data_IF_238533188407
#
_entry.id   IF_238533188407
#
_cell.length_a   1.000
_cell.length_b   1.000
_cell.length_c   1.000
_cell.angle_alpha   90.00
_cell.angle_beta   90.00
_cell.angle_gamma   90.00
#
_symmetry.space_group_name_H-M   'P 1'
#
loop_
_entity.id
_entity.type
_entity.pdbx_description
1 polymer ?
#
# COMPACT_ATOMS: atom_id res chain seq x y z
N UNK A 1 17.34 -7.08 -11.03
CA UNK A 1 16.87 -8.16 -10.32
C UNK A 1 16.48 -8.70 -11.39
N UNK A 2 15.52 -10.20 -11.31
CA UNK A 2 14.74 -10.88 -12.10
C UNK A 2 13.59 -10.52 -11.48
N UNK A 3 12.98 -10.51 -10.57
CA UNK A 3 11.92 -10.11 -9.85
C UNK A 3 11.06 -9.65 -10.61
N UNK A 4 9.51 -9.02 -10.28
CA UNK A 4 8.84 -8.13 -10.75
C UNK A 4 7.51 -7.54 -9.52
N UNK A 5 7.25 -6.75 -9.39
CA UNK A 5 6.13 -6.26 -8.89
C UNK A 5 4.60 -5.98 -9.33
N UNK A 6 3.82 -6.18 -8.86
CA UNK A 6 1.97 -6.94 -9.74
C UNK A 6 1.58 -5.62 -9.27
N UNK A 7 1.25 -4.47 -10.03
CA UNK A 7 0.21 -3.51 -9.36
C UNK A 7 -0.50 -3.21 -10.46
N UNK A 8 -1.74 -2.27 -9.68
CA UNK A 8 -2.86 -1.71 -10.71
C UNK A 8 -2.11 -0.85 -11.76
N UNK A 9 -2.54 -0.82 -12.87
CA UNK A 9 -2.21 0.16 -13.86
C UNK A 9 -2.45 1.59 -13.48
N UNK A 10 -3.14 2.01 -12.21
CA UNK A 10 -3.33 3.12 -11.92
C UNK A 10 -2.73 3.45 -11.06
N UNK A 11 -1.94 2.35 -10.68
CA UNK A 11 -1.33 2.51 -9.25
C UNK A 11 -0.43 3.71 -8.98
N UNK A 12 0.13 4.30 -7.89
CA UNK A 12 1.16 5.28 -7.74
C UNK A 12 2.34 5.18 -8.32
N UNK A 13 2.75 3.67 -7.82
CA UNK A 13 3.85 3.42 -8.11
C UNK A 13 4.71 3.04 -9.69
N UNK A 14 3.08 2.99 -10.85
CA UNK A 14 3.37 2.92 -11.88
C UNK A 14 3.30 4.20 -12.69
N UNK A 15 2.76 5.32 -11.94
CA UNK A 15 2.34 6.72 -12.87
C UNK A 15 3.16 7.74 -12.02
N UNK A 16 3.21 7.64 -10.79
CA UNK A 16 4.19 9.17 -10.54
C UNK A 16 5.42 8.76 -9.88
N UNK A 17 6.35 7.75 -9.64
CA UNK A 17 7.31 7.29 -8.66
C UNK A 17 8.61 7.93 -9.45
N UNK A 18 8.42 7.92 -10.76
CA UNK A 18 9.75 8.53 -11.60
C UNK A 18 10.48 7.31 -12.43
N UNK A 19 9.99 6.36 -11.97
CA UNK A 19 10.94 4.54 -12.16
C UNK A 19 11.71 4.68 -10.80
N UNK A 20 11.14 4.91 -9.81
CA UNK A 20 12.16 4.86 -8.75
C UNK A 20 11.92 3.13 -8.25
N UNK A 21 11.03 2.35 -8.36
CA UNK A 21 11.14 1.19 -8.69
C UNK A 21 11.73 -0.03 -9.73
N UNK A 22 11.82 0.53 -10.84
CA UNK A 22 12.95 0.12 -11.96
C UNK A 22 13.98 0.59 -11.85
N UNK A 23 14.70 1.67 -11.04
CA UNK A 23 16.02 1.73 -10.57
C UNK A 23 16.41 1.30 -9.75
N UNK A 24 15.56 0.20 -8.79
CA UNK A 24 16.57 -1.54 -7.93
C UNK A 24 16.42 -2.28 -9.39
N UNK A 25 16.03 -1.81 -10.34
CA UNK A 25 16.28 -2.83 -11.26
C UNK A 25 15.06 -4.13 -10.75
N UNK A 26 13.60 -3.40 -10.70
CA UNK A 26 12.83 -4.25 -10.64
C UNK A 26 11.62 -3.84 -11.96
N UNK A 27 11.12 -4.64 -11.99
CA UNK A 27 9.99 -4.46 -13.35
C UNK A 27 8.55 -4.23 -12.51
N UNK A 28 7.81 -3.36 -12.42
CA UNK A 28 6.25 -3.38 -12.50
C UNK A 28 5.59 -3.95 -13.66
N UNK A 29 4.71 -4.75 -13.38
CA UNK A 29 3.56 -5.90 -14.13
C UNK A 29 2.61 -5.24 -13.62
N UNK A 30 1.69 -4.27 -14.40
CA UNK A 30 0.90 -3.95 -14.44
C UNK A 30 -0.77 -4.85 -14.56
N UNK A 31 -1.62 -4.57 -13.94
CA UNK A 31 -3.22 -5.26 -14.04
C UNK A 31 -3.93 -4.41 -14.34
N UNK A 32 -4.68 -3.92 -15.66
CA UNK A 32 -6.43 -2.69 -15.65
C UNK A 32 -7.06 -3.28 -14.60
N UNK A 33 -7.31 -2.10 -14.12
CA UNK A 33 -8.17 -2.09 -12.55
C UNK A 33 -9.52 -1.64 -13.23
N UNK A 34 -10.66 -1.86 -11.97
CA UNK A 34 -12.23 -1.09 -12.33
C UNK A 34 -11.99 -0.14 -10.62
N UNK A 35 -11.78 0.93 -10.46
CA UNK A 35 -11.84 2.12 -9.98
C UNK A 35 -10.75 1.60 -8.78
N UNK A 36 -9.84 1.90 -9.32
CA UNK A 36 -8.58 1.51 -8.60
C UNK A 36 -8.15 0.28 -8.10
N UNK A 37 -8.62 -0.68 -8.28
CA UNK A 37 -8.70 -1.99 -7.86
C UNK A 37 -8.48 -2.96 -8.52
N UNK A 38 -7.41 -3.87 -7.98
CA UNK A 38 -6.99 -5.14 -9.03
C UNK A 38 -7.58 -6.62 -7.82
N UNK A 39 -8.09 -7.13 -8.86
CA UNK A 39 -8.30 -8.94 -7.66
C UNK A 39 -7.77 -10.22 -7.53
N UNK A 40 -7.99 -10.63 -6.08
CA UNK A 40 -7.19 -11.48 -6.74
C UNK A 40 -7.29 -12.73 -7.60
N UNK A 41 -8.45 -12.97 -7.99
CA UNK A 41 -8.46 -13.60 -9.43
C UNK A 41 -7.64 -12.74 -11.03
N UNK A 42 -7.30 -11.34 -10.75
CA UNK A 42 -6.24 -10.86 -11.57
C UNK A 42 -4.78 -11.21 -11.20
N UNK A 43 -4.65 -11.57 -10.13
CA UNK A 43 -3.83 -11.49 -9.53
C UNK A 43 -2.81 -12.88 -9.79
N UNK A 44 -4.11 -13.97 -9.32
CA UNK A 44 -4.01 -15.43 -9.60
C UNK A 44 -3.43 -15.70 -11.30
N UNK A 45 -4.26 -15.13 -12.06
CA UNK A 45 -3.79 -15.37 -13.44
C UNK A 45 -2.57 -14.56 -13.69
N UNK A 46 -2.60 -13.53 -13.29
CA UNK A 46 -0.90 -12.63 -13.83
C UNK A 46 0.42 -13.64 -13.12
N UNK A 47 0.46 -13.86 -11.96
CA UNK A 47 1.68 -14.88 -11.53
C UNK A 47 1.49 -16.40 -11.72
N UNK A 48 0.22 -16.81 -12.11
CA UNK A 48 0.20 -18.35 -12.40
C UNK A 48 0.70 -18.20 -14.18
N UNK A 49 0.78 -17.13 -14.65
CA UNK A 49 1.50 -17.33 -16.34
C UNK A 49 2.72 -17.71 -16.53
N UNK A 50 3.17 -16.81 -15.11
CA UNK A 50 4.59 -17.10 -14.77
C UNK A 50 5.19 -18.60 -14.94
N UNK A 51 4.25 -19.03 -13.67
CA UNK A 51 4.79 -20.57 -13.09
C UNK A 51 3.98 -21.29 -14.18
N UNK A 52 3.65 -21.13 -15.13
CA UNK A 52 2.73 -21.95 -16.17
C UNK A 52 3.75 -21.91 -17.61
N UNK A 53 5.07 -20.69 -17.60
CA UNK A 53 5.14 -20.96 -18.59
C UNK A 53 6.70 -22.09 -18.91
N UNK A 54 7.14 -22.21 -20.29
CA UNK A 54 7.54 -23.43 -20.46
C UNK A 54 9.16 -23.06 -20.40
N UNK A 55 9.49 -21.66 -20.32
CA UNK A 55 10.68 -20.69 -20.44
C UNK A 55 10.50 -19.72 -19.44
N UNK A 56 10.71 -20.04 -18.10
CA UNK A 56 10.26 -18.87 -17.39
C UNK A 56 11.54 -17.68 -17.03
N UNK A 57 13.20 -18.51 -17.24
CA UNK A 57 13.88 -17.69 -17.48
C UNK A 57 13.94 -16.46 -18.44
N UNK A 58 12.98 -16.30 -19.31
CA UNK A 58 13.04 -14.97 -20.06
C UNK A 58 11.91 -14.18 -19.44
N UNK A 59 11.54 -14.66 -18.50
CA UNK A 59 10.22 -13.26 -17.64
C UNK A 59 11.23 -13.32 -16.19
N UNK A 60 10.16 -12.03 -15.76
CA UNK A 60 10.39 -11.46 -14.08
C UNK A 60 9.69 -12.62 -13.73
N UNK A 61 10.08 -12.95 -12.68
CA UNK A 61 9.27 -13.68 -11.62
C UNK A 61 8.25 -12.71 -10.68
N UNK A 62 7.41 -12.35 -10.73
CA UNK A 62 6.47 -11.80 -9.63
C UNK A 62 6.59 -12.21 -8.19
N UNK A 63 6.93 -11.38 -7.80
CA UNK A 63 7.37 -11.37 -6.43
C UNK A 63 6.41 -10.59 -4.99
N UNK A 64 6.27 -9.72 -5.84
CA UNK A 64 5.37 -8.68 -4.58
C UNK A 64 3.94 -8.53 -5.30
N UNK A 65 2.77 -8.06 -4.71
CA UNK A 65 1.95 -7.16 -5.04
C UNK A 65 2.10 -5.60 -4.09
N UNK A 66 1.75 -4.96 -5.19
CA UNK A 66 1.49 -3.87 -4.01
C UNK A 66 -0.34 -3.16 -4.68
N UNK A 67 -0.62 -2.47 -3.15
CA UNK A 67 -2.30 -2.02 -3.64
C UNK A 67 -1.69 -1.03 -2.69
N UNK A 68 -2.55 0.30 -3.02
CA UNK A 68 -2.94 1.21 -2.48
C UNK A 68 -4.34 1.10 -1.30
N UNK A 69 -4.31 2.18 -0.26
CA UNK A 69 -5.14 2.03 0.60
C UNK A 69 -5.91 3.42 1.34
N UNK A 70 -6.69 4.16 0.89
CA UNK A 70 -7.35 3.76 -0.02
C UNK A 70 -6.51 4.08 -1.62
N UNK A 71 -7.69 3.72 -2.55
CA UNK A 71 -6.39 3.74 -3.61
C UNK A 71 -7.01 4.92 -4.20
N UNK A 72 -5.93 5.48 -5.34
CA UNK A 72 -5.76 6.91 -5.59
C UNK A 72 -7.35 7.14 -6.40
N UNK A 73 -8.10 6.25 -6.77
CA UNK A 73 -9.35 6.26 -6.90
C UNK A 73 -10.50 6.88 -5.68
N UNK A 74 -9.63 6.85 -4.56
CA UNK A 74 -10.62 6.63 -3.37
C UNK A 74 -11.90 5.72 -2.76
N UNK A 75 -11.10 4.48 -3.34
CA UNK A 75 -12.04 2.87 -3.22
C UNK A 75 -11.39 2.54 -2.54
N UNK A 76 -12.35 1.60 -1.69
CA UNK A 76 -11.23 0.74 -0.52
C UNK A 76 -11.49 -1.34 -0.91
N UNK A 77 -10.14 -1.61 -0.69
CA UNK A 77 -10.67 -3.02 -0.47
C UNK A 77 -11.61 -3.46 0.72
N UNK A 78 -12.09 -4.37 1.03
CA UNK A 78 -13.11 -4.99 1.47
C UNK A 78 -12.00 -6.14 2.44
N UNK A 79 -12.45 -6.44 3.85
CA UNK A 79 -11.37 -7.59 4.51
C UNK A 79 -11.46 -8.29 3.98
N UNK A 80 -12.55 -9.24 3.02
CA UNK A 80 -12.20 -10.41 2.22
C UNK A 80 -11.89 -9.90 1.27
N UNK A 81 -11.90 -9.02 0.56
CA UNK A 81 -10.91 -9.38 -0.71
C UNK A 81 -9.31 -8.54 -0.70
N UNK A 82 -8.70 -8.66 0.72
CA UNK A 82 -7.49 -8.63 1.40
C UNK A 82 -7.13 -9.99 1.73
N UNK A 83 -8.07 -10.63 1.94
CA UNK A 83 -7.94 -11.91 2.97
C UNK A 83 -7.86 -12.83 1.11
N UNK A 84 -8.63 -12.71 0.83
CA UNK A 84 -8.41 -13.77 -0.87
C UNK A 84 -7.23 -13.14 -1.47
N UNK A 85 -6.86 -11.85 -1.68
CA UNK A 85 -5.35 -11.25 -2.38
C UNK A 85 -4.43 -11.73 -1.05
N UNK A 86 -3.95 -11.96 0.08
CA UNK A 86 -3.28 -12.67 0.71
C UNK A 86 -3.15 -14.26 0.51
N UNK A 87 -4.12 -14.82 0.17
CA UNK A 87 -4.26 -16.09 -0.35
C UNK A 87 -3.49 -16.44 -1.77
N UNK A 88 -3.78 -15.57 -2.58
CA UNK A 88 -3.27 -15.77 -3.81
C UNK A 88 -1.35 -15.34 -3.58
N UNK A 89 -0.98 -14.29 -2.40
CA UNK A 89 0.41 -14.93 -2.36
C UNK A 89 0.81 -15.38 -1.54
N UNK A 90 -0.44 -16.15 -1.03
CA UNK A 90 0.66 -17.27 0.12
C UNK A 90 1.18 -18.41 -0.97
N UNK A 91 0.17 -18.33 -1.95
CA UNK A 91 0.28 -19.76 -2.78
C UNK A 91 1.21 -19.54 -4.01
N UNK A 92 2.21 -18.07 -4.10
CA UNK A 92 2.70 -18.54 -5.03
C UNK A 92 4.07 -17.94 -4.46
N UNK A 93 4.23 -17.72 -3.03
CA UNK A 93 5.10 -17.15 -1.87
C UNK A 93 5.69 -15.70 -2.45
N UNK A 94 5.03 -14.55 -3.04
CA UNK A 94 4.55 -13.73 -2.99
C UNK A 94 4.45 -12.43 -1.51
N UNK A 95 4.66 -11.37 -1.33
CA UNK A 95 4.57 -10.50 -0.80
C UNK A 95 3.75 -9.33 -0.88
N UNK A 96 2.92 -9.56 0.36
CA UNK A 96 2.08 -7.91 -0.05
C UNK A 96 2.24 -7.14 0.76
N UNK A 97 2.51 -6.04 -0.29
CA UNK A 97 2.68 -4.48 0.03
C UNK A 97 1.44 -3.89 0.37
N UNK A 98 1.16 -2.90 1.37
CA UNK A 98 0.19 -1.69 1.02
C UNK A 98 0.50 -0.37 1.32
N UNK A 99 0.72 0.17 0.16
CA UNK A 99 0.81 1.48 -0.05
C UNK A 99 -0.44 2.01 1.06
N UNK A 100 -0.05 2.81 2.55
CA UNK A 100 -0.99 3.50 3.16
C UNK A 100 -0.93 5.40 3.19
N UNK A 101 -0.78 5.72 2.38
CA UNK A 101 0.16 6.83 2.30
C UNK A 101 -1.09 7.74 2.39
N UNK A 102 -2.78 7.46 2.40
CA UNK A 102 -3.74 8.07 3.08
C UNK A 102 -4.38 7.17 3.83
N UNK A 103 -3.74 6.33 4.31
CA UNK A 103 -4.19 4.94 5.34
C UNK A 103 -5.05 5.75 6.41
N UNK A 104 -5.34 6.45 7.29
CA UNK A 104 -6.07 7.29 8.35
C UNK A 104 -7.45 7.86 7.64
N UNK A 105 -7.50 8.24 6.33
CA UNK A 105 -8.79 8.35 5.88
C UNK A 105 -9.27 7.01 5.53
N UNK A 106 -8.31 6.00 5.11
CA UNK A 106 -9.86 4.95 4.95
C UNK A 106 -9.97 4.14 5.93
N UNK A 107 -9.36 3.79 6.82
CA UNK A 107 -9.42 3.69 8.26
C UNK A 107 -10.64 4.58 8.89
N UNK A 108 -10.69 5.66 8.40
CA UNK A 108 -11.76 6.68 9.03
C UNK A 108 -13.13 6.49 8.35
N UNK A 109 -13.37 5.75 6.79
CA UNK A 109 -14.15 5.63 6.45
C UNK A 109 -15.47 4.73 6.87
N UNK A 110 -16.91 5.55 6.85
CA UNK A 110 -17.80 4.60 7.02
C UNK A 110 -17.76 3.41 6.40
N UNK A 111 -17.32 3.05 5.03
CA UNK A 111 -17.80 1.74 4.59
C UNK A 111 -16.44 0.66 5.00
N UNK A 112 -15.43 1.34 5.79
CA UNK A 112 -14.23 0.50 5.70
C UNK A 112 -14.46 -0.75 7.33
N UNK A 113 -14.13 -1.66 6.80
CA UNK A 113 -14.57 -3.00 7.45
C UNK A 113 -12.87 -3.63 7.77
N UNK A 114 -11.91 -2.90 7.56
CA UNK A 114 -10.40 -3.12 7.51
C UNK A 114 -9.80 -2.44 9.46
N UNK A 115 -9.49 -2.88 9.84
CA UNK A 115 -8.20 -2.67 11.10
C UNK A 115 -6.82 -2.35 10.70
N UNK A 116 -6.34 -2.06 11.51
CA UNK A 116 -4.99 -1.48 11.68
C UNK A 116 -4.38 -2.98 12.01
N UNK A 117 -4.78 -4.21 12.74
CA UNK A 117 -4.59 -5.84 13.24
C UNK A 117 -4.64 -6.30 11.85
N UNK A 118 -5.50 -5.89 11.28
CA UNK A 118 -5.87 -6.56 10.01
C UNK A 118 -4.94 -6.84 8.59
N UNK A 119 -5.06 -5.55 8.73
CA UNK A 119 -3.56 -4.74 7.55
C UNK A 119 -2.20 -5.52 8.66
N UNK A 120 -1.57 -5.58 9.33
CA UNK A 120 -0.65 -6.27 10.53
C UNK A 120 -0.52 -7.70 9.88
N UNK A 121 -1.93 -8.52 9.96
CA UNK A 121 -1.96 -10.07 9.93
C UNK A 121 -1.73 -10.35 8.56
N UNK A 122 -2.32 -9.78 8.04
CA UNK A 122 -2.26 -9.77 6.76
C UNK A 122 -1.47 -8.98 5.48
N UNK A 123 -0.57 -7.96 5.70
CA UNK A 123 0.57 -7.68 4.74
C UNK A 123 1.68 -8.24 5.32
N UNK A 124 2.77 -8.09 4.44
CA UNK A 124 4.18 -8.35 4.81
C UNK A 124 4.98 -6.75 5.20
N UNK A 125 4.49 -5.74 4.82
CA UNK A 125 4.52 -4.22 4.86
C UNK A 125 3.27 -3.74 4.59
N UNK A 126 3.47 -2.36 5.70
CA UNK A 126 2.34 -1.37 4.91
C UNK A 126 2.94 -0.01 5.66
N UNK A 127 2.35 1.01 5.44
CA UNK A 127 2.96 2.49 6.45
C UNK A 127 1.85 3.11 6.24
N UNK A 128 2.29 3.55 7.49
CA UNK A 128 0.93 4.58 8.23
C UNK A 128 1.75 6.37 7.15
N UNK A 129 0.56 6.59 5.71
CA UNK A 129 0.94 7.78 5.57
C UNK A 129 0.99 9.03 6.47
N UNK A 130 1.83 9.84 6.35
CA UNK A 130 2.36 10.65 7.90
C UNK A 130 1.88 12.14 6.58
N UNK A 131 2.68 12.29 5.59
CA UNK A 131 2.52 13.86 4.77
C UNK A 131 0.80 14.47 4.42
N UNK A 132 0.07 13.62 4.27
CA UNK A 132 -0.57 13.48 3.82
C UNK A 132 -2.32 13.92 5.28
N UNK A 133 -2.29 13.07 6.13
CA UNK A 133 -2.53 12.70 7.16
C UNK A 133 -2.19 13.30 8.46
N UNK A 134 -1.37 14.35 8.27
CA UNK A 134 -1.20 15.25 9.60
C UNK A 134 0.81 15.42 9.96
N UNK A 135 1.27 14.63 10.00
CA UNK A 135 2.79 15.02 10.11
C UNK A 135 2.84 16.35 8.85
N UNK A 136 4.36 16.96 9.42
CA UNK A 136 4.87 17.73 8.52
C UNK A 136 5.78 17.05 7.20
N UNK A 137 6.32 15.91 7.68
CA UNK A 137 6.93 14.86 7.09
C UNK A 137 7.13 13.49 7.17
N UNK A 138 7.57 12.87 6.15
CA UNK A 138 7.70 11.48 6.53
C UNK A 138 6.56 10.24 6.41
N UNK A 139 6.78 9.40 6.63
CA UNK A 139 6.23 8.03 6.75
C UNK A 139 6.43 6.98 7.54
N UNK A 140 5.50 6.41 8.15
CA UNK A 140 6.30 5.28 9.55
C UNK A 140 6.09 3.48 8.56
N UNK A 141 6.79 3.10 8.18
CA UNK A 141 6.67 2.19 8.05
C UNK A 141 6.96 0.60 8.85
N UNK A 142 6.02 0.39 8.30
CA UNK A 142 5.59 -1.40 9.38
C UNK A 142 5.59 -2.20 8.42
N UNK A 143 6.58 -3.18 8.72
CA UNK A 143 7.54 -4.31 8.79
C UNK A 143 6.83 -5.62 9.32
N UNK A 144 5.86 -6.44 8.82
CA UNK A 144 5.65 -7.76 9.81
C UNK A 144 6.64 -9.14 9.59
N UNK A 145 6.60 -8.87 8.31
CA UNK A 145 7.43 -10.06 7.86
C UNK A 145 9.11 -10.22 7.98
N UNK A 146 9.46 -11.30 9.04
CA UNK A 146 10.63 -11.45 9.60
C UNK A 146 11.31 -11.38 8.46
N UNK A 147 11.90 -11.94 7.66
CA UNK A 147 12.74 -12.37 6.27
C UNK A 147 13.26 -10.32 5.83
N UNK A 148 11.89 -9.86 5.62
CA UNK A 148 12.36 -8.22 5.39
C UNK A 148 12.78 -7.36 6.47
N UNK A 149 12.64 -7.98 7.38
CA UNK A 149 13.42 -6.88 8.69
C UNK A 149 14.42 -6.94 8.58
N UNK A 150 15.12 -8.67 8.06
CA UNK A 150 16.60 -8.71 8.27
C UNK A 150 17.39 -7.84 7.23
N UNK A 151 18.16 -7.30 8.05
CA UNK A 151 19.21 -5.92 7.15
C UNK A 151 18.78 -4.71 6.89
N UNK A 152 17.39 -4.41 7.19
CA UNK A 152 16.26 -3.07 6.52
C UNK A 152 17.22 -1.89 6.69
N UNK A 153 18.03 -1.95 8.10
CA UNK A 153 18.64 -0.70 8.43
C UNK A 153 19.85 -0.63 7.82
N UNK A 154 20.61 -1.49 6.95
CA UNK A 154 21.39 -1.35 6.14
C UNK A 154 21.13 -1.00 4.83
N UNK A 155 20.09 -1.33 4.67
CA UNK A 155 19.33 -0.52 3.10
C UNK A 155 18.74 0.29 3.18
N UNK A 156 18.60 1.03 4.15
CA UNK A 156 18.03 1.78 4.76
C UNK A 156 18.98 3.15 4.35
N UNK A 157 20.29 2.63 4.91
CA UNK A 157 21.22 3.65 5.08
C UNK A 157 22.16 3.27 3.87
N UNK A 158 22.22 2.30 2.95
CA UNK A 158 22.78 2.17 1.55
C UNK A 158 22.13 3.41 0.22
N UNK A 159 20.52 3.36 1.00
CA UNK A 159 19.43 4.58 0.10
C UNK A 159 20.04 6.00 0.99
N UNK A 160 20.36 6.54 1.66
CA UNK A 160 20.21 7.43 1.96
C UNK A 160 19.09 8.13 2.96
N UNK A 161 18.61 6.90 3.69
CA UNK A 161 17.12 6.97 4.28
C UNK A 161 17.25 6.87 5.93
N UNK A 162 19.24 7.14 6.28
CA UNK A 162 19.02 7.08 7.85
C UNK A 162 19.56 8.58 8.16
N UNK A 163 18.65 9.31 8.68
CA UNK A 163 18.79 10.57 9.23
C UNK A 163 19.85 10.61 10.83
N UNK A 164 20.58 11.60 10.29
CA UNK A 164 21.19 11.66 11.62
C UNK A 164 20.68 12.13 12.58
N UNK A 165 19.34 12.61 12.98
CA UNK A 165 18.28 13.40 13.77
C UNK A 165 17.07 12.51 13.68
N UNK A 166 17.19 11.55 13.00
CA UNK A 166 16.16 10.66 12.39
C UNK A 166 14.80 10.67 13.72
N UNK A 167 14.89 10.43 15.01
CA UNK A 167 14.21 10.75 15.75
C UNK A 167 12.94 11.50 15.60
N UNK A 168 13.13 12.92 14.80
CA UNK A 168 11.86 13.80 14.73
C UNK A 168 11.46 13.93 13.92
N UNK A 169 11.54 12.54 12.80
CA UNK A 169 10.40 11.77 12.39
C UNK A 169 9.53 10.95 12.79
N UNK A 170 9.83 9.74 13.96
CA UNK A 170 9.72 9.50 15.08
C UNK A 170 8.41 9.97 16.08
N UNK A 171 8.89 11.04 16.47
CA UNK A 171 8.24 12.01 17.13
C UNK A 171 6.88 12.52 16.89
N UNK A 172 6.88 12.73 15.35
CA UNK A 172 5.54 13.22 14.96
C UNK A 172 5.09 12.06 14.99
N UNK A 173 4.46 10.74 14.51
CA UNK A 173 4.47 9.37 14.47
C UNK A 173 3.88 9.40 15.67
N UNK A 174 4.69 9.41 16.89
CA UNK A 174 4.30 9.04 18.25
C UNK A 174 3.66 10.34 18.77
N UNK A 175 3.91 11.02 18.44
CA UNK A 175 2.44 12.58 18.48
C UNK A 175 0.63 11.96 17.90
N UNK A 176 1.59 11.58 16.81
CA UNK A 176 0.14 12.02 15.94
C UNK A 176 -0.63 10.35 16.24
N UNK A 177 -0.19 9.31 16.97
CA UNK A 177 -0.26 7.62 17.22
C UNK A 177 -0.82 7.41 18.94
N UNK A 178 -0.16 8.80 20.12
CA UNK A 178 -0.52 8.84 21.06
C UNK A 178 -2.04 9.36 21.24
N UNK A 179 -2.83 9.22 22.01
CA UNK A 179 -4.96 9.40 22.34
C UNK A 179 -5.25 9.29 20.71
N UNK A 180 -4.71 8.86 19.84
CA UNK A 180 -5.46 8.40 18.31
C UNK A 180 -5.86 9.69 17.55
N UNK A 181 -4.98 10.53 17.53
CA UNK A 181 -4.91 12.18 17.26
C UNK A 181 -5.29 11.65 15.67
N UNK A 182 -4.22 10.38 15.15
CA UNK A 182 -3.92 10.10 13.82
C UNK A 182 -5.28 9.64 12.88
N UNK A 183 -5.91 9.21 13.51
CA UNK A 183 -7.43 8.53 13.36
C UNK A 183 -8.48 9.73 13.66
N UNK A 184 -8.23 10.57 14.64
CA UNK A 184 -8.90 11.50 14.99
C UNK A 184 -9.68 12.72 13.95
N UNK A 185 -8.48 12.88 12.99
CA UNK A 185 -8.20 14.19 12.19
C UNK A 185 -8.43 14.05 10.97
N UNK A 186 -8.23 12.62 10.28
CA UNK A 186 -8.61 11.85 9.24
C UNK A 186 -9.96 11.45 9.26
N UNK A 187 -10.06 11.02 10.21
CA UNK A 187 -11.50 10.50 10.68
C UNK A 187 -13.00 12.04 10.08
N UNK A 188 -12.49 13.12 10.75
CA UNK A 188 -12.76 14.34 10.99
C UNK A 188 -12.79 15.09 9.31
N UNK A 189 -12.05 14.78 8.52
CA UNK A 189 -11.68 15.22 7.22
C UNK A 189 -13.13 14.17 6.29
N UNK A 190 -12.77 13.27 6.21
CA UNK A 190 -13.98 12.34 5.98
C UNK A 190 -15.51 12.68 5.96
N UNK A 191 -15.76 12.98 7.35
CA UNK A 191 -17.34 13.48 7.79
C UNK A 191 -17.25 14.60 6.90
N UNK A 192 -16.55 15.95 6.69
CA UNK A 192 -16.33 16.93 6.19
C UNK A 192 -16.21 16.54 4.40
N UNK A 193 -15.42 15.86 3.35
CA UNK A 193 -15.43 15.19 2.48
C UNK A 193 -17.36 15.15 2.08
N UNK A 194 -17.78 13.42 3.19
CA UNK A 194 -19.25 13.59 3.10
C UNK A 194 -20.12 14.23 2.70
N UNK A 195 -19.91 15.55 4.00
CA UNK A 195 -21.08 16.54 3.18
C UNK A 195 -20.95 17.55 2.07
N UNK A 196 -19.92 17.56 1.53
CA UNK A 196 -19.57 17.82 0.61
C UNK A 196 -20.41 17.07 -0.66
N UNK A 197 -19.91 15.52 -0.81
CA UNK A 197 -20.57 14.93 -1.18
C UNK A 197 -21.95 15.03 -1.61
N UNK A 198 -22.68 14.90 0.10
CA UNK A 198 -24.29 15.10 -0.51
C UNK A 198 -24.27 16.13 -0.59
N UNK A 199 -23.63 17.67 -0.66
CA UNK A 199 -24.58 18.95 -0.98
C UNK A 199 -24.28 18.81 -2.51
N UNK A 200 -23.28 17.99 -3.35
CA UNK A 200 -23.73 18.31 -4.97
C UNK A 200 -24.75 16.91 -4.89
N UNK A 201 -24.64 16.20 -4.48
CA UNK A 201 -26.09 15.11 -4.74
C UNK A 201 -27.02 15.70 -4.91
N UNK A 202 -27.69 16.38 -3.79
CA UNK A 202 -28.81 17.14 -3.62
C UNK A 202 -29.26 17.99 -5.05
N UNK A 203 -28.02 18.65 -5.65
CA UNK A 203 -28.20 19.18 -6.65
C UNK A 203 -27.78 18.71 -8.07
N UNK A 204 -27.66 17.59 -8.00
CA UNK A 204 -27.96 16.21 -9.24
C UNK A 204 -26.46 16.65 -9.90
N UNK A 205 -25.35 16.89 -8.85
CA UNK A 205 -24.42 16.48 -9.76
C UNK A 205 -23.54 15.56 -8.86
#
# INVERSE_FOLDING_TARGET
SVQSVIAADTGHINCHEAASVENTNHKIQTIPNTDGKITATQIDACAGAYYEENEPEYYTEPKMVYLSFPTEQGTLYSLEELKAIREVCDKYGMYLFVDGARLGYGLGAVENDISVEDFAALTDVFYFGGTKCGALFGEAVVITSNDLKRRFKAFMKQNGAVLAKGWLLGLQFYTLLENDLYFEITKKADVLAMKIRDAFAKKGI
#
